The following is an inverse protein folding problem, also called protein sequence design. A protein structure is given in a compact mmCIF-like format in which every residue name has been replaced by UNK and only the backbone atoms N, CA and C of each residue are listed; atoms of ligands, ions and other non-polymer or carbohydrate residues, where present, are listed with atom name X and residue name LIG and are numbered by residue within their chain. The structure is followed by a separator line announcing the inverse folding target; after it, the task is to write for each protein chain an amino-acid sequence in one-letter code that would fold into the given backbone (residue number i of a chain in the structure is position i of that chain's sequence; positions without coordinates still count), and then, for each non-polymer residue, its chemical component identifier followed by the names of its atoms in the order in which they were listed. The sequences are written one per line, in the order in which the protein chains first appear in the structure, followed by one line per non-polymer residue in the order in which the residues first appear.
data_IF_699302650523
#
_entry.id   IF_699302650523
#
_cell.length_a   1.000
_cell.length_b   1.000
_cell.length_c   1.000
_cell.angle_alpha   90.00
_cell.angle_beta   90.00
_cell.angle_gamma   90.00
#
_symmetry.space_group_name_H-M   'P 1'
#
loop_
_entity.id
_entity.type
_entity.pdbx_description
1 polymer ?
#
# COMPACT_ATOMS: atom_id res chain seq x y z
N UNK A 1 -1.82 5.37 -7.21
CA UNK A 1 -0.94 5.03 -8.59
C UNK A 1 -1.86 4.59 -9.61
N UNK A 2 -0.89 4.48 -11.10
CA UNK A 2 -1.45 3.95 -11.77
C UNK A 2 -0.82 2.50 -11.91
N UNK A 3 -1.27 1.67 -12.85
CA UNK A 3 -0.24 0.42 -13.35
C UNK A 3 -1.14 -0.21 -14.58
N UNK A 4 -0.32 -0.21 -15.62
CA UNK A 4 -1.10 -0.71 -16.88
C UNK A 4 -0.20 -1.71 -17.30
N UNK A 5 -1.03 -3.22 -17.91
CA UNK A 5 -0.50 -4.30 -17.88
C UNK A 5 0.00 -4.45 -19.70
N UNK A 6 0.80 -4.50 -19.98
CA UNK A 6 1.44 -4.85 -20.83
C UNK A 6 1.73 -6.16 -21.37
N UNK A 7 1.92 -6.87 -20.71
CA UNK A 7 2.05 -8.30 -21.13
C UNK A 7 1.61 -9.00 -19.53
N UNK A 8 1.24 -10.13 -19.68
CA UNK A 8 0.46 -10.98 -19.06
C UNK A 8 1.52 -12.67 -18.59
N UNK A 9 1.77 -12.86 -17.54
CA UNK A 9 2.34 -14.22 -17.75
C UNK A 9 1.25 -15.48 -17.29
N UNK A 10 1.22 -16.31 -17.65
CA UNK A 10 0.12 -17.42 -17.54
C UNK A 10 0.56 -18.64 -15.52
N UNK A 11 1.88 -18.11 -15.72
CA UNK A 11 2.16 -18.76 -14.21
C UNK A 11 1.84 -18.64 -12.98
N UNK A 12 1.09 -17.40 -13.07
CA UNK A 12 0.66 -16.95 -11.53
C UNK A 12 0.47 -15.18 -12.08
N UNK A 13 0.97 -14.47 -10.98
CA UNK A 13 1.17 -13.18 -11.41
C UNK A 13 -0.17 -12.35 -11.37
N UNK A 14 -1.15 -12.86 -10.74
CA UNK A 14 -2.25 -12.45 -10.04
C UNK A 14 -2.24 -10.96 -9.04
N UNK A 15 -3.23 -10.24 -9.02
CA UNK A 15 -3.61 -8.68 -8.46
C UNK A 15 -3.66 -9.34 -6.85
N UNK A 16 -3.64 -8.92 -5.71
CA UNK A 16 -4.27 -8.81 -4.84
C UNK A 16 -4.40 -7.39 -3.70
N UNK A 17 -5.60 -7.26 -3.84
CA UNK A 17 -5.91 -5.69 -3.12
C UNK A 17 -6.78 -5.93 -1.95
N UNK A 18 -6.89 -4.97 -0.88
CA UNK A 18 -7.01 -4.69 0.35
C UNK A 18 -7.68 -3.13 0.86
N UNK A 19 -8.70 -3.34 1.39
CA UNK A 19 -9.19 -1.76 1.43
C UNK A 19 -8.42 -1.53 3.23
N UNK A 20 -7.56 -0.94 3.36
CA UNK A 20 -6.89 -1.08 4.30
C UNK A 20 -6.81 0.28 5.33
N UNK A 21 -8.27 0.89 5.01
CA UNK A 21 -8.74 1.53 5.93
C UNK A 21 -10.06 0.66 6.72
N UNK A 22 -10.69 -0.06 6.03
CA UNK A 22 -11.95 -1.08 6.62
C UNK A 22 -11.19 -2.25 7.61
N UNK A 23 -9.91 -2.61 6.84
CA UNK A 23 -8.65 -3.39 7.93
C UNK A 23 -8.43 -3.07 9.06
N UNK A 24 -7.80 -1.70 8.71
CA UNK A 24 -7.85 -0.68 10.02
C UNK A 24 -9.09 -0.27 11.62
N UNK A 25 -10.25 -0.49 10.96
CA UNK A 25 -11.27 -0.24 11.80
C UNK A 25 -11.46 -1.68 12.11
N UNK A 26 -11.72 -3.10 11.39
CA UNK A 26 -11.37 -4.10 12.11
C UNK A 26 -10.42 -4.67 13.23
N UNK A 27 -8.92 -4.18 12.54
CA UNK A 27 -8.15 -4.17 13.89
C UNK A 27 -8.31 -3.65 15.45
N UNK A 28 -8.99 -2.12 15.14
CA UNK A 28 -9.33 -1.40 16.04
C UNK A 28 -10.29 -2.09 16.78
N UNK A 29 -11.31 -2.94 16.60
CA UNK A 29 -12.23 -3.31 17.04
C UNK A 29 -11.84 -4.47 18.04
N UNK A 30 -11.06 -5.25 16.90
CA UNK A 30 -10.46 -6.96 17.49
C UNK A 30 -9.43 -6.67 18.20
N UNK A 31 -8.68 -5.80 18.65
CA UNK A 31 -7.25 -5.77 18.93
C UNK A 31 -6.71 -4.39 18.82
N UNK A 32 -7.92 -4.17 20.02
CA UNK A 32 -7.12 -2.28 20.10
C UNK A 32 -5.89 -2.22 20.86
N UNK A 33 -5.48 -3.08 21.34
CA UNK A 33 -3.59 -2.68 21.76
C UNK A 33 -2.88 -2.83 20.40
N UNK A 34 -2.97 -3.86 19.35
CA UNK A 34 -2.57 -3.81 18.20
C UNK A 34 -2.71 -2.49 17.21
N UNK A 35 -3.70 -2.06 17.18
CA UNK A 35 -4.28 -0.59 16.64
C UNK A 35 -3.45 0.12 17.30
N UNK A 36 -3.39 0.79 18.41
CA UNK A 36 -2.59 1.38 19.19
C UNK A 36 -1.16 1.42 18.86
N UNK A 37 -0.66 -0.26 18.81
CA UNK A 37 0.79 -0.07 18.55
C UNK A 37 1.43 0.58 17.36
N UNK A 38 0.45 0.08 16.07
CA UNK A 38 1.04 0.19 14.86
C UNK A 38 0.23 1.83 14.73
N UNK A 39 -0.29 2.32 15.34
CA UNK A 39 -0.66 3.82 15.40
C UNK A 39 0.00 4.63 16.08
N UNK A 40 1.31 4.73 16.93
CA UNK A 40 2.15 5.37 17.79
C UNK A 40 3.03 5.17 17.53
N UNK A 41 4.13 3.95 17.23
CA UNK A 41 5.15 3.53 16.36
C UNK A 41 5.65 3.78 15.58
N UNK A 42 6.69 5.09 15.69
CA UNK A 42 7.21 4.76 14.26
C UNK A 42 8.06 4.10 13.99
N UNK A 43 8.45 3.72 12.57
CA UNK A 43 8.76 2.70 11.74
C UNK A 43 9.72 3.28 10.73
N UNK A 44 11.30 3.03 10.83
CA UNK A 44 12.30 3.47 9.91
C UNK A 44 12.25 2.83 8.08
N UNK A 45 12.24 3.69 7.26
CA UNK A 45 11.91 2.97 5.78
C UNK A 45 13.56 3.35 5.49
N UNK A 46 13.74 2.13 4.58
CA UNK A 46 15.12 2.88 3.89
C UNK A 46 14.99 2.41 2.22
N UNK A 47 15.65 3.21 1.37
CA UNK A 47 15.56 2.91 -0.47
C UNK A 47 16.85 3.17 -0.56
N UNK A 48 18.09 2.09 -0.92
CA UNK A 48 19.07 2.91 -1.57
C UNK A 48 19.46 2.41 -2.30
N UNK A 49 20.07 3.26 -3.97
CA UNK A 49 20.35 2.29 -5.49
C UNK A 49 20.47 3.15 -6.40
N UNK A 50 20.39 2.96 -7.24
CA UNK A 50 20.33 3.74 -8.79
C UNK A 50 19.15 3.32 -9.58
N UNK A 51 18.87 4.16 -10.02
CA UNK A 51 17.50 3.96 -11.35
C UNK A 51 17.79 5.24 -12.01
N UNK A 52 16.72 5.85 -11.48
CA UNK A 52 16.65 7.26 -12.74
C UNK A 52 17.54 8.07 -12.23
N UNK A 53 18.15 8.40 -11.04
CA UNK A 53 19.26 8.76 -10.20
C UNK A 53 19.83 8.11 -9.52
N UNK A 54 20.99 8.18 -8.58
CA UNK A 54 21.29 7.13 -7.51
C UNK A 54 20.64 7.93 -6.54
N UNK A 55 20.21 7.25 -5.31
CA UNK A 55 19.39 7.55 -4.29
C UNK A 55 20.05 6.78 -3.40
N UNK A 56 19.68 7.25 -1.83
CA UNK A 56 19.66 7.01 -0.54
C UNK A 56 18.93 7.47 0.30
N UNK A 57 17.32 7.21 0.54
CA UNK A 57 16.35 7.52 0.56
C UNK A 57 16.32 7.25 2.67
N UNK A 58 15.42 7.90 3.45
CA UNK A 58 15.74 7.41 4.87
C UNK A 58 14.21 8.17 4.87
N UNK A 59 13.05 7.66 5.95
CA UNK A 59 11.99 7.97 6.43
C UNK A 59 11.29 7.16 7.64
N UNK A 60 10.75 8.01 8.46
CA UNK A 60 10.16 7.84 10.12
C UNK A 60 8.73 7.84 9.55
N UNK A 61 7.36 6.31 9.58
CA UNK A 61 6.45 6.30 9.48
C UNK A 61 6.03 6.00 10.77
N UNK A 62 4.49 6.64 11.00
CA UNK A 62 3.46 5.01 11.72
C UNK A 62 2.58 4.46 10.37
N UNK A 63 2.82 2.94 10.90
CA UNK A 63 2.03 2.04 10.05
C UNK A 63 0.75 2.74 9.96
N UNK A 64 -0.16 2.71 10.27
CA UNK A 64 -1.25 3.16 10.96
C UNK A 64 -1.50 5.22 11.29
N UNK A 65 -1.60 5.93 10.17
CA UNK A 65 -1.27 7.32 10.55
C UNK A 65 -3.04 7.70 10.52
N UNK A 66 -2.82 8.55 11.77
CA UNK A 66 -4.17 9.25 11.86
C UNK A 66 -4.04 10.47 11.69
N UNK A 67 -5.13 11.46 11.62
CA UNK A 67 -5.40 12.82 11.73
C UNK A 67 -5.60 12.92 13.12
N UNK A 68 -5.45 14.26 13.27
CA UNK A 68 -5.98 14.97 14.51
C UNK A 68 -6.76 14.67 15.57
N UNK A 69 -8.38 13.84 14.89
CA UNK A 69 -9.33 13.45 15.31
C UNK A 69 -9.61 11.89 15.29
N UNK A 70 -8.15 11.45 15.08
CA UNK A 70 -8.03 9.74 15.48
C UNK A 70 -8.38 8.99 14.31
N UNK A 71 -8.85 9.47 13.45
CA UNK A 71 -9.17 8.97 12.18
C UNK A 71 -8.01 8.49 11.01
N UNK A 72 -8.18 7.24 10.49
CA UNK A 72 -6.97 6.87 9.62
C UNK A 72 -7.05 7.49 8.48
N UNK A 73 -5.90 8.06 7.84
CA UNK A 73 -5.77 9.11 6.91
C UNK A 73 -4.28 8.50 6.19
N UNK A 74 -3.89 7.58 6.09
CA UNK A 74 -2.64 6.74 5.61
C UNK A 74 -2.36 5.66 5.83
N UNK A 75 -2.07 4.68 5.31
CA UNK A 75 -1.40 3.57 5.75
C UNK A 75 -0.08 3.23 4.84
N UNK A 76 1.42 3.51 5.70
CA UNK A 76 2.71 3.43 5.31
C UNK A 76 3.32 2.06 5.67
N UNK A 77 3.03 1.48 4.76
CA UNK A 77 3.70 0.06 4.94
C UNK A 77 4.14 -1.10 3.82
N UNK A 78 5.51 -0.89 3.47
CA UNK A 78 6.13 -2.11 2.72
C UNK A 78 7.10 -2.65 3.16
N UNK A 79 6.74 -4.09 3.12
CA UNK A 79 7.90 -4.78 4.52
C UNK A 79 9.29 -4.94 3.66
N UNK A 80 9.24 -4.69 2.66
CA UNK A 80 10.66 -5.04 1.55
C UNK A 80 11.47 -3.44 1.66
N UNK A 81 10.98 -2.68 1.98
CA UNK A 81 11.57 -1.13 2.55
C UNK A 81 11.76 -0.83 4.04
N UNK A 82 10.93 -1.38 4.77
CA UNK A 82 10.91 -1.69 6.11
C UNK A 82 12.63 -1.61 6.48
N UNK A 83 13.47 -0.57 7.11
CA UNK A 83 14.82 -1.28 7.48
C UNK A 83 15.24 -2.14 8.73
N UNK A 84 16.36 -2.67 8.75
CA UNK A 84 17.22 -2.89 9.76
C UNK A 84 16.82 -2.56 10.78
N UNK A 85 17.63 -1.51 10.64
CA UNK A 85 17.21 -0.12 11.83
C UNK A 85 15.90 -0.25 12.06
N UNK A 86 15.84 -0.37 13.76
CA UNK A 86 14.61 0.08 14.12
C UNK A 86 14.56 0.61 15.82
N UNK A 87 14.33 1.90 15.87
CA UNK A 87 14.41 3.01 16.44
C UNK A 87 13.39 2.95 17.31
N UNK A 88 13.03 1.74 18.41
CA UNK A 88 12.31 1.79 19.78
C UNK A 88 13.12 0.95 21.02
N UNK A 89 12.77 0.77 22.39
CA UNK A 89 13.14 0.05 22.90
C UNK A 89 13.16 -1.23 22.94
N UNK A 90 13.81 -2.44 23.23
CA UNK A 90 13.99 -3.52 23.33
C UNK A 90 13.00 -4.01 23.77
N UNK A 91 11.99 -3.63 24.46
CA UNK A 91 11.09 -4.41 25.39
C UNK A 91 9.58 -4.20 23.91
N UNK A 92 9.77 -3.03 23.20
CA UNK A 92 8.85 -2.55 22.52
C UNK A 92 8.46 -3.39 20.98
N UNK A 93 10.01 -3.93 20.52
CA UNK A 93 10.10 -4.75 19.46
C UNK A 93 8.70 -5.77 19.60
N UNK A 94 9.62 -6.66 19.82
CA UNK A 94 7.94 -7.92 20.01
C UNK A 94 6.74 -7.76 19.95
N UNK A 95 6.56 -6.62 20.66
CA UNK A 95 4.82 -6.49 20.78
C UNK A 95 4.40 -5.75 19.27
N UNK A 96 5.42 -4.90 18.61
CA UNK A 96 5.24 -4.52 17.54
C UNK A 96 5.14 -5.61 16.60
N UNK A 97 5.84 -6.27 16.28
CA UNK A 97 5.99 -8.02 15.48
C UNK A 97 4.39 -8.41 15.78
N UNK A 98 3.92 -8.61 16.70
CA UNK A 98 2.87 -9.33 17.14
C UNK A 98 1.91 -8.48 16.65
N UNK A 99 1.94 -7.13 16.65
CA UNK A 99 0.62 -5.93 16.29
C UNK A 99 0.68 -6.13 14.94
N UNK A 100 1.91 -6.07 14.15
CA UNK A 100 2.13 -6.57 12.84
C UNK A 100 1.97 -7.41 12.32
N UNK A 101 1.63 -8.63 12.98
CA UNK A 101 1.10 -10.16 12.37
C UNK A 101 -0.18 -10.25 12.43
N UNK A 102 -1.08 -9.24 13.64
CA UNK A 102 -2.52 -9.41 13.47
C UNK A 102 -3.02 -8.59 12.36
N UNK A 103 -2.51 -7.51 11.89
CA UNK A 103 -2.19 -6.43 10.99
C UNK A 103 -2.94 -7.53 9.60
N UNK A 104 -1.53 -7.62 9.15
CA UNK A 104 -1.21 -8.65 8.51
C UNK A 104 -1.85 -10.23 8.03
N UNK A 105 -2.37 -11.02 9.08
CA UNK A 105 -3.17 -11.85 8.92
C UNK A 105 -4.98 -11.06 9.07
N UNK A 106 -5.25 -10.19 9.24
CA UNK A 106 -6.63 -9.63 9.44
C UNK A 106 -6.60 -8.89 7.28
N UNK A 107 -4.99 -8.59 6.88
CA UNK A 107 -5.13 -8.12 5.20
C UNK A 107 -5.46 -9.50 4.28
N UNK A 108 -4.73 -10.26 5.14
CA UNK A 108 -4.66 -11.85 4.03
C UNK A 108 -6.02 -12.69 4.42
N UNK A 109 -7.18 -12.17 5.26
CA UNK A 109 -8.26 -12.77 5.23
C UNK A 109 -8.77 -12.85 3.98
N UNK A 110 -9.92 -13.92 3.95
CA UNK A 110 -10.85 -14.44 2.52
C UNK A 110 -11.60 -12.90 2.55
N UNK A 111 -12.15 -12.61 3.08
CA UNK A 111 -13.47 -11.43 3.48
C UNK A 111 -12.54 -10.30 3.28
N UNK A 112 -11.20 -9.93 3.34
CA UNK A 112 -11.14 -8.84 3.19
C UNK A 112 -10.22 -8.50 1.63
N UNK A 113 -9.47 -9.41 1.35
CA UNK A 113 -8.83 -10.01 0.55
C UNK A 113 -9.25 -10.05 -1.09
N UNK A 114 -9.46 -8.90 -2.23
CA UNK A 114 -9.86 -9.37 -3.24
C UNK A 114 -8.86 -9.56 -4.41
N UNK A 115 -9.03 -10.60 -5.16
CA UNK A 115 -7.93 -11.34 -6.27
C UNK A 115 -8.55 -11.09 -7.35
N UNK A 116 -7.22 -10.32 -8.14
CA UNK A 116 -7.68 -10.39 -9.96
C UNK A 116 -6.81 -10.75 -10.66
N UNK A 117 -6.99 -10.93 -12.18
CA UNK A 117 -5.76 -11.09 -12.96
C UNK A 117 -5.91 -9.60 -13.84
N UNK A 118 -5.52 -8.87 -14.25
CA UNK A 118 -5.06 -8.09 -15.49
C UNK A 118 -4.56 -8.64 -16.78
N UNK A 119 -5.29 -8.45 -17.70
CA UNK A 119 -4.65 -9.01 -18.89
C UNK A 119 -3.82 -7.49 -19.74
N UNK A 120 -3.64 -7.79 -20.67
CA UNK A 120 -2.74 -6.94 -21.78
C UNK A 120 -3.79 -5.56 -22.24
N UNK A 121 -3.78 -4.66 -21.93
CA UNK A 121 -4.46 -3.63 -22.10
C UNK A 121 -5.41 -2.66 -20.83
N UNK A 122 -5.02 -3.53 -19.62
CA UNK A 122 -5.83 -2.81 -18.27
C UNK A 122 -4.77 -2.37 -17.78
N UNK A 123 -5.45 -1.16 -17.13
CA UNK A 123 -4.96 -0.40 -16.25
C UNK A 123 -5.77 -0.44 -15.51
N UNK A 124 -5.17 -0.40 -14.04
CA UNK A 124 -5.81 -0.06 -12.31
C UNK A 124 -5.20 1.38 -12.34
N UNK A 125 -6.24 1.96 -11.58
CA UNK A 125 -5.74 2.87 -10.81
C UNK A 125 -6.84 2.70 -9.15
N UNK A 126 -5.78 3.11 -8.39
CA UNK A 126 -6.34 3.06 -6.87
C UNK A 126 -5.64 4.22 -6.24
N UNK A 127 -6.39 4.04 -5.01
CA UNK A 127 -5.62 4.95 -3.81
C UNK A 127 -4.49 4.17 -2.89
N UNK A 128 -3.58 5.15 -3.63
CA UNK A 128 -2.07 4.21 -2.41
C UNK A 128 -1.73 4.30 -0.88
N UNK A 129 -2.80 5.43 -0.29
CA UNK A 129 -2.98 6.11 0.85
C UNK A 129 -3.77 4.61 1.89
N UNK A 130 -4.78 4.28 0.99
CA UNK A 130 -5.70 3.28 1.39
C UNK A 130 -5.99 2.03 0.94
N UNK A 131 -5.63 1.89 0.09
CA UNK A 131 -5.13 0.47 -0.93
C UNK A 131 -3.57 -0.09 -0.26
N UNK A 132 -3.77 -1.12 0.29
CA UNK A 132 -2.48 -1.84 0.03
C UNK A 132 -2.60 -2.80 -1.45
N UNK A 133 -1.80 -2.86 -1.30
CA UNK A 133 -1.86 -4.09 -3.00
C UNK A 133 -0.70 -5.06 -3.00
N UNK A 134 -1.06 -6.52 -3.86
CA UNK A 134 0.10 -7.37 -3.69
C UNK A 134 -0.05 -7.91 -5.23
N UNK A 135 1.31 -9.38 -5.10
CA UNK A 135 0.92 -10.06 -6.56
C UNK A 135 1.27 -11.30 -6.12
N UNK A 136 1.01 -12.13 -6.56
CA UNK A 136 1.17 -13.68 -6.50
C UNK A 136 3.08 -13.92 -7.16
N UNK A 137 3.61 -14.60 -6.89
CA UNK A 137 4.51 -15.33 -7.39
C UNK A 137 4.40 -15.50 -9.25
N UNK A 138 5.62 -15.89 -9.96
CA UNK A 138 5.33 -16.01 -10.89
C UNK A 138 6.48 -16.71 -11.42
N UNK A 139 6.36 -18.12 -12.25
CA UNK A 139 7.47 -18.47 -12.89
C UNK A 139 8.87 -17.54 -13.75
N UNK A 140 9.98 -17.32 -13.12
CA UNK A 140 10.75 -17.32 -13.94
C UNK A 140 11.59 -17.60 -15.53
N UNK A 141 12.40 -16.93 -16.50
CA UNK A 141 12.24 -17.87 -17.78
C UNK A 141 13.45 -16.80 -18.39
N UNK A 142 14.04 -17.23 -19.19
CA UNK A 142 15.03 -16.44 -20.34
C UNK A 142 14.37 -14.83 -21.33
N UNK A 143 13.17 -14.75 -21.27
CA UNK A 143 12.74 -13.97 -21.90
C UNK A 143 11.63 -13.44 -21.20
N UNK A 144 11.11 -11.69 -20.79
CA UNK A 144 9.71 -11.19 -20.47
C UNK A 144 8.94 -11.71 -20.72
N UNK A 145 8.34 -12.24 -19.67
CA UNK A 145 6.81 -12.94 -19.88
C UNK A 145 5.91 -12.29 -18.86
N UNK A 146 6.18 -11.11 -18.26
CA UNK A 146 5.17 -10.12 -17.49
C UNK A 146 5.99 -8.39 -17.33
N UNK A 147 4.71 -7.82 -17.96
CA UNK A 147 5.61 -6.39 -17.88
C UNK A 147 4.56 -5.46 -17.49
N UNK A 148 4.35 -4.76 -16.43
CA UNK A 148 3.79 -3.44 -15.74
C UNK A 148 4.60 -2.04 -16.16
N UNK A 149 3.65 -1.28 -16.72
CA UNK A 149 4.35 0.09 -16.79
C UNK A 149 3.61 0.81 -15.75
N UNK A 150 4.30 1.53 -14.36
CA UNK A 150 3.45 2.32 -13.67
C UNK A 150 3.77 3.99 -13.45
N UNK A 151 3.00 4.81 -12.53
CA UNK A 151 3.25 6.09 -13.00
C UNK A 151 2.12 6.63 -11.48
N UNK A 152 2.95 7.38 -10.90
CA UNK A 152 2.20 8.07 -9.56
C UNK A 152 1.70 9.23 -9.94
N UNK A 153 0.69 9.77 -9.10
CA UNK A 153 -0.06 10.77 -9.31
C UNK A 153 -0.26 11.97 -7.74
N UNK A 154 0.09 13.02 -7.18
CA UNK A 154 -0.59 13.14 -6.13
C UNK A 154 -1.98 13.62 -6.12
N UNK A 155 -2.47 13.14 -5.10
CA UNK A 155 -3.82 13.48 -4.57
C UNK A 155 -4.45 15.15 -5.03
N UNK A 156 -3.67 16.03 -4.72
CA UNK A 156 -3.99 17.12 -4.90
C UNK A 156 -4.20 17.75 -6.50
N UNK A 157 -3.23 17.36 -7.32
CA UNK A 157 -3.23 16.79 -9.13
C UNK A 157 -4.57 16.40 -9.60
N UNK A 158 -4.97 14.94 -8.95
CA UNK A 158 -6.40 14.51 -8.72
C UNK A 158 -7.57 14.84 -8.49
N UNK A 159 -7.53 15.99 -7.13
CA UNK A 159 -8.85 16.51 -6.67
C UNK A 159 -8.65 17.62 -7.04
N UNK A 160 -7.89 18.47 -7.79
CA UNK A 160 -7.85 19.67 -9.11
C UNK A 160 -8.91 19.14 -9.88
N UNK A 161 -8.50 18.20 -10.81
CA UNK A 161 -9.11 17.73 -11.56
C UNK A 161 -10.84 17.44 -11.83
N UNK A 162 -10.66 17.14 -10.10
CA UNK A 162 -12.00 16.27 -9.99
C UNK A 162 -13.15 17.46 -10.09
N UNK A 163 -12.65 18.49 -9.55
CA UNK A 163 -13.39 19.38 -9.05
C UNK A 163 -14.11 20.71 -10.14
N UNK A 164 -12.76 20.23 -11.25
CA UNK A 164 -13.07 21.21 -12.40
C UNK A 164 -14.78 20.32 -13.08
N UNK A 165 -13.97 18.74 -12.99
CA UNK A 165 -14.82 17.81 -13.57
C UNK A 165 -16.18 17.91 -13.11
N UNK A 166 -16.52 18.13 -11.94
CA UNK A 166 -17.32 18.07 -11.03
C UNK A 166 -18.14 19.24 -12.23
N UNK A 167 -17.97 20.46 -12.01
CA UNK A 167 -18.41 21.93 -12.39
C UNK A 167 -18.81 21.87 -13.76
N UNK A 168 -18.25 21.21 -14.24
CA UNK A 168 -18.22 21.23 -16.02
C UNK A 168 -19.49 20.05 -16.12
N UNK A 169 -19.40 18.98 -15.65
CA UNK A 169 -20.68 18.16 -16.00
C UNK A 169 -21.93 18.67 -15.26
N UNK A 170 -21.91 19.13 -14.38
CA UNK A 170 -23.00 20.51 -13.69
C UNK A 170 -23.99 21.44 -14.23
N UNK A 171 -23.04 22.17 -14.90
CA UNK A 171 -23.45 23.26 -15.61
C UNK A 171 -23.37 23.11 -17.09
N UNK A 172 -22.90 21.73 -17.84
CA UNK A 172 -23.68 21.57 -18.69
C UNK A 172 -22.48 21.84 -20.16
N UNK A 173 -21.24 22.54 -19.84
CA UNK A 173 -20.14 22.50 -20.71
C UNK A 173 -19.07 21.14 -21.02
#
# INVERSE_FOLDING_TARGET
QLLHCIKQTVTGGDSEIVDGFNVCQKLKEKNPRAFQILSSTFVDFTDIGVDYCDFSVQSKHKIIELDDKGQVVRINFNNATRDTIFDVPVERVQPFYAALKEFVDLMNSKENKFTFKMNPGDVITFDNWRLLHGRRSYEAGTEITRHLEGAYADWDVVMSRLRILRQRVENGN
#
